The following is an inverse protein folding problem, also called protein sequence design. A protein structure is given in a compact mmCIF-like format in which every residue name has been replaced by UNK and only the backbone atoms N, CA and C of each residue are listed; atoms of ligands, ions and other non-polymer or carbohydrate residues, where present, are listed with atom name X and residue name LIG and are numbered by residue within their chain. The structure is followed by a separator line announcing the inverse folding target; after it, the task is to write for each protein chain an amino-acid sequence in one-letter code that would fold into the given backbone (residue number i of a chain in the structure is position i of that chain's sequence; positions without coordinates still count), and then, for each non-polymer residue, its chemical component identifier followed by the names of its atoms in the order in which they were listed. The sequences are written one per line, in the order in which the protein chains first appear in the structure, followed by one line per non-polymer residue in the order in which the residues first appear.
data_IF_806294344796
#
_entry.id   IF_806294344796
#
_cell.length_a   1.000
_cell.length_b   1.000
_cell.length_c   1.000
_cell.angle_alpha   90.00
_cell.angle_beta   90.00
_cell.angle_gamma   90.00
#
_symmetry.space_group_name_H-M   'P 1'
#
loop_
_entity.id
_entity.type
_entity.pdbx_description
1 polymer ?
#
# COMPACT_ATOMS: atom_id res chain seq x y z
N UNK A 1 -9.10 -20.45 -9.93
CA UNK A 1 -8.51 -20.15 -11.39
C UNK A 1 -7.82 -19.17 -11.36
N UNK A 2 -6.04 -20.00 -12.14
CA UNK A 2 -5.05 -19.78 -12.27
C UNK A 2 -4.39 -18.89 -12.89
N UNK A 3 -4.20 -17.48 -12.48
CA UNK A 3 -3.75 -16.28 -13.75
C UNK A 3 -2.90 -16.44 -14.07
N UNK A 4 -2.10 -16.30 -15.92
CA UNK A 4 -0.98 -16.52 -16.19
C UNK A 4 -0.44 -15.15 -16.23
N UNK A 5 -0.73 -14.53 -15.83
CA UNK A 5 0.08 -12.75 -15.57
C UNK A 5 -0.17 -12.22 -14.51
N UNK A 6 0.19 -10.74 -13.66
CA UNK A 6 0.14 -10.55 -12.76
C UNK A 6 0.34 -8.96 -13.30
N UNK A 7 0.33 -8.06 -12.67
CA UNK A 7 -0.07 -6.38 -13.02
C UNK A 7 -0.31 -6.31 -11.42
N UNK A 8 0.81 -5.62 -10.79
CA UNK A 8 0.93 -5.29 -9.37
C UNK A 8 1.50 -3.64 -9.44
N UNK A 9 0.64 -2.98 -8.50
CA UNK A 9 0.89 -1.55 -8.07
C UNK A 9 1.10 -1.74 -6.73
N UNK A 10 1.81 -0.35 -6.42
CA UNK A 10 1.79 -0.29 -4.52
C UNK A 10 2.41 1.57 -4.39
N UNK A 11 1.57 1.64 -4.02
CA UNK A 11 1.49 3.22 -3.15
C UNK A 11 1.77 3.31 -2.25
N UNK A 12 2.93 3.89 -2.01
CA UNK A 12 3.49 4.37 -0.59
C UNK A 12 3.80 5.85 -0.08
N UNK A 13 3.10 5.86 1.09
CA UNK A 13 3.75 6.95 2.07
C UNK A 13 4.89 6.96 2.81
N UNK A 14 6.11 7.62 2.75
CA UNK A 14 7.27 7.08 3.62
C UNK A 14 7.01 8.62 4.73
N UNK A 15 6.89 8.48 5.77
CA UNK A 15 7.23 8.94 7.16
C UNK A 15 8.25 9.09 7.59
N UNK A 16 8.51 10.50 7.83
CA UNK A 16 9.70 10.65 8.83
C UNK A 16 9.75 10.51 10.46
N UNK A 17 11.18 10.04 10.88
CA UNK A 17 11.24 8.38 11.64
C UNK A 17 11.30 9.95 12.49
N UNK A 18 11.77 11.50 12.63
CA UNK A 18 11.84 12.36 13.82
C UNK A 18 10.46 12.38 13.93
N UNK A 19 9.20 12.04 13.66
CA UNK A 19 7.75 12.60 14.16
C UNK A 19 7.17 11.13 14.28
N UNK A 20 8.07 10.08 14.40
CA UNK A 20 7.30 8.50 14.84
C UNK A 20 7.32 8.48 16.12
N UNK A 21 6.78 9.29 16.81
CA UNK A 21 6.90 8.55 18.98
C UNK A 21 6.13 7.07 18.97
N UNK A 22 6.34 6.60 19.95
CA UNK A 22 5.75 5.58 20.20
C UNK A 22 3.78 5.70 19.95
N UNK A 23 3.73 6.25 20.59
CA UNK A 23 1.63 7.09 20.89
C UNK A 23 1.74 7.38 18.85
N UNK A 24 2.36 8.29 18.69
CA UNK A 24 1.76 8.30 16.77
C UNK A 24 1.68 6.87 16.08
N UNK A 25 2.82 6.54 16.26
CA UNK A 25 3.25 4.44 15.49
C UNK A 25 1.43 3.90 16.25
N UNK A 26 1.19 3.74 17.29
CA UNK A 26 0.76 2.60 17.41
C UNK A 26 -0.67 3.61 17.26
N UNK A 27 -1.18 4.92 16.66
CA UNK A 27 -1.95 5.65 16.26
C UNK A 27 -2.55 4.77 14.97
N UNK A 28 -1.55 5.00 14.13
CA UNK A 28 -1.84 5.17 12.38
C UNK A 28 -2.09 3.75 12.06
N UNK A 29 -1.59 2.41 13.38
CA UNK A 29 -1.68 1.15 13.19
C UNK A 29 -2.77 1.37 13.06
N UNK A 30 -3.22 1.12 14.59
CA UNK A 30 -4.41 1.22 14.79
C UNK A 30 -5.70 1.84 13.68
N UNK A 31 -5.63 2.68 13.34
CA UNK A 31 -5.98 3.38 11.61
C UNK A 31 -6.01 2.22 10.69
N UNK A 32 -4.95 1.94 10.32
CA UNK A 32 -4.79 0.73 9.28
C UNK A 32 -5.54 -0.56 9.59
N UNK A 33 -5.96 -1.10 11.23
CA UNK A 33 -6.48 -2.16 11.57
C UNK A 33 -7.91 -1.70 11.15
N UNK A 34 -8.20 -0.37 11.87
CA UNK A 34 -10.39 0.16 11.73
C UNK A 34 -10.08 -0.11 9.92
N UNK A 35 -9.25 0.38 9.37
CA UNK A 35 -9.55 0.87 7.71
C UNK A 35 -9.85 -0.37 7.24
N UNK A 36 -8.91 -1.47 7.41
CA UNK A 36 -8.82 -2.74 6.75
C UNK A 36 -10.14 -3.61 7.07
N UNK A 37 -10.62 -3.52 8.93
CA UNK A 37 -12.09 -4.25 9.07
C UNK A 37 -13.12 -3.17 8.53
N UNK A 38 -13.16 -2.33 8.51
CA UNK A 38 -14.44 -1.52 7.55
C UNK A 38 -14.40 -1.93 6.15
N UNK A 39 -13.20 -2.62 5.28
CA UNK A 39 -13.48 -3.07 4.21
C UNK A 39 -13.12 -4.24 3.98
N UNK A 40 -13.64 -5.08 5.28
CA UNK A 40 -13.88 -6.78 5.47
C UNK A 40 -12.71 -7.40 5.41
N UNK A 41 -11.66 -6.75 5.63
CA UNK A 41 -10.03 -7.08 5.99
C UNK A 41 -9.72 -7.52 7.17
N UNK A 42 -8.42 -8.73 7.22
CA UNK A 42 -7.96 -8.80 8.32
C UNK A 42 -6.60 -8.25 8.24
N UNK A 43 -5.61 -8.26 9.32
CA UNK A 43 -4.42 -7.85 9.40
C UNK A 43 -3.63 -8.93 10.27
N UNK A 44 -2.58 -8.54 10.44
CA UNK A 44 -1.22 -9.45 11.14
C UNK A 44 -0.01 -8.82 11.15
N UNK A 45 0.39 -8.85 12.16
CA UNK A 45 1.70 -9.09 12.51
C UNK A 45 2.58 -9.82 11.74
N UNK A 46 3.30 -9.30 10.82
CA UNK A 46 3.99 -10.15 9.84
C UNK A 46 5.57 -10.25 10.35
N UNK A 47 6.58 -9.17 11.73
CA UNK A 47 7.52 -8.97 11.35
C UNK A 47 7.61 -7.97 12.95
N UNK A 48 7.85 -8.62 14.24
CA UNK A 48 8.09 -8.12 15.37
C UNK A 48 8.97 -6.68 15.45
N UNK A 49 10.07 -7.50 15.22
CA UNK A 49 11.62 -6.67 15.25
C UNK A 49 11.23 -5.18 14.11
N UNK A 50 10.89 -5.30 13.00
CA UNK A 50 10.42 -4.45 11.99
C UNK A 50 8.98 -3.60 12.16
N UNK A 51 8.16 -4.13 13.26
CA UNK A 51 6.84 -3.35 13.44
C UNK A 51 6.00 -3.72 11.67
N UNK A 52 6.25 -4.66 11.08
CA UNK A 52 5.73 -4.81 10.13
C UNK A 52 4.48 -5.38 10.00
N UNK A 53 3.10 -5.42 9.93
CA UNK A 53 2.10 -5.35 9.88
C UNK A 53 0.74 -5.67 8.27
N UNK A 54 0.30 -6.31 7.91
CA UNK A 54 0.07 -6.49 6.86
C UNK A 54 -1.41 -6.95 6.91
N UNK A 55 -2.27 -6.28 5.86
CA UNK A 55 -3.88 -6.60 5.90
C UNK A 55 -4.62 -6.98 4.70
N UNK A 56 -4.99 -8.00 4.66
CA UNK A 56 -5.60 -8.42 3.26
C UNK A 56 -7.05 -8.06 3.08
N UNK A 57 -7.26 -7.02 2.30
CA UNK A 57 -8.34 -6.86 2.03
C UNK A 57 -9.55 -7.66 1.43
N UNK A 58 -10.68 -7.67 1.94
CA UNK A 58 -11.75 -8.69 0.76
C UNK A 58 -12.34 -7.46 -0.32
N UNK A 59 -12.00 -7.71 -1.60
CA UNK A 59 -12.55 -6.95 -3.11
C UNK A 59 -13.20 -7.63 -3.54
N UNK A 60 -14.18 -6.84 -4.27
CA UNK A 60 -14.60 -7.83 -5.66
C UNK A 60 -13.76 -7.53 -6.97
N UNK A 61 -12.73 -7.17 -6.60
CA UNK A 61 -11.86 -6.33 -8.01
C UNK A 61 -10.50 -7.17 -7.55
N UNK A 62 -9.23 -6.28 -8.19
CA UNK A 62 -7.87 -6.92 -8.04
C UNK A 62 -7.58 -7.10 -6.01
N UNK A 63 -6.45 -8.09 -6.29
CA UNK A 63 -5.94 -8.28 -4.70
C UNK A 63 -5.68 -7.03 -3.69
N UNK A 64 -6.02 -6.41 -2.71
CA UNK A 64 -5.73 -4.91 -2.18
C UNK A 64 -4.96 -6.00 -0.54
N UNK A 65 -3.70 -5.70 -0.48
CA UNK A 65 -2.50 -5.48 0.68
C UNK A 65 -2.45 -4.04 1.00
N UNK A 66 -3.17 -3.90 1.91
CA UNK A 66 -2.46 -2.53 2.91
C UNK A 66 -1.63 -3.14 4.22
N UNK A 67 -0.23 -2.41 4.33
CA UNK A 67 0.72 -2.36 5.03
C UNK A 67 1.62 -1.27 5.82
N UNK A 68 1.91 -1.35 6.91
CA UNK A 68 2.47 -0.57 7.30
C UNK A 68 3.72 -0.73 8.23
N UNK A 69 4.70 -0.42 8.74
CA UNK A 69 5.61 -0.64 9.31
C UNK A 69 6.86 -0.45 8.75
N UNK A 70 8.16 -0.82 9.41
CA UNK A 70 9.36 -0.06 8.84
C UNK A 70 10.02 -1.50 7.37
N UNK A 71 10.11 -1.39 6.38
CA UNK A 71 10.73 -1.69 5.26
C UNK A 71 12.28 -2.62 5.76
N UNK A 72 12.91 -3.24 5.06
CA UNK A 72 14.07 -3.89 4.81
C UNK A 72 15.25 -2.95 4.84
N UNK A 73 14.59 -1.32 4.52
CA UNK A 73 15.52 -0.58 4.33
C UNK A 73 16.06 0.42 5.66
N UNK A 74 15.31 -0.25 6.46
CA UNK A 74 15.18 0.82 7.66
C UNK A 74 13.67 2.14 7.59
N UNK A 75 12.68 1.95 6.40
CA UNK A 75 12.14 3.47 6.48
C UNK A 75 10.96 3.03 6.72
N UNK A 76 10.08 3.69 7.53
CA UNK A 76 8.60 3.55 8.10
C UNK A 76 7.51 4.16 6.76
N UNK A 77 6.90 3.14 6.80
CA UNK A 77 6.06 3.56 5.88
C UNK A 77 4.34 2.91 5.71
N UNK A 78 3.45 3.52 5.11
CA UNK A 78 1.98 2.66 4.59
C UNK A 78 1.98 2.56 3.51
N UNK A 79 1.48 1.72 2.59
CA UNK A 79 1.62 1.47 1.66
C UNK A 79 0.67 0.30 1.31
N UNK A 80 -0.34 0.71 0.28
CA UNK A 80 -1.17 -0.63 -0.26
C UNK A 80 -0.74 -1.04 -1.07
N UNK A 81 -1.10 -2.20 -1.87
CA UNK A 81 -0.75 -3.55 -3.08
C UNK A 81 -2.01 -3.44 -3.28
N UNK A 82 -1.95 -3.39 -4.97
CA UNK A 82 -2.75 -4.10 -5.45
C UNK A 82 -2.11 -4.87 -6.85
N UNK A 83 -2.94 -5.90 -6.49
CA UNK A 83 -2.38 -7.08 -7.61
C UNK A 83 -3.92 -7.78 -8.13
N UNK A 84 -3.85 -7.70 -9.59
CA UNK A 84 -4.77 -8.14 -10.87
C UNK A 84 -3.89 -8.73 -12.08
N UNK A 85 -4.87 -10.10 -12.02
CA UNK A 85 -4.26 -11.20 -12.16
C UNK A 85 -5.10 -11.61 -13.64
N UNK A 86 -4.51 -11.07 -14.70
CA UNK A 86 -4.61 -11.48 -16.30
C UNK A 86 -4.45 -12.76 -16.80
N UNK A 87 -4.86 -12.73 -18.14
CA UNK A 87 -5.15 -14.45 -18.29
C UNK A 87 -4.18 -14.43 -19.18
N UNK A 88 -4.20 -13.22 -19.87
CA UNK A 88 -2.82 -12.66 -20.91
C UNK A 88 -2.20 -11.52 -20.80
N UNK A 89 -0.86 -11.87 -20.56
CA UNK A 89 0.09 -10.47 -20.73
C UNK A 89 -0.13 -9.16 -20.99
N UNK A 90 -0.35 -7.75 -20.42
CA UNK A 90 -0.73 -6.87 -20.68
C UNK A 90 0.83 -5.82 -21.12
N UNK A 91 0.69 -5.40 -22.02
CA UNK A 91 1.44 -4.07 -22.72
C UNK A 91 1.90 -3.19 -21.44
N UNK A 92 3.17 -2.67 -21.36
CA UNK A 92 4.06 -2.38 -20.16
C UNK A 92 3.14 -0.51 -20.33
N UNK A 93 2.59 -0.38 -21.27
CA UNK A 93 1.76 0.91 -21.80
C UNK A 93 0.58 1.25 -20.67
N UNK A 94 -0.25 0.18 -21.01
CA UNK A 94 -1.61 -0.29 -20.06
C UNK A 94 -1.24 -0.74 -18.54
N UNK A 95 -0.17 -0.98 -18.27
CA UNK A 95 -0.05 -1.17 -17.13
C UNK A 95 0.95 0.14 -16.13
N UNK A 96 1.37 0.82 -16.53
CA UNK A 96 1.94 2.15 -16.43
C UNK A 96 1.37 3.26 -16.46
N UNK A 97 0.04 3.30 -17.32
CA UNK A 97 -1.10 4.31 -17.62
C UNK A 97 -2.01 4.34 -16.18
N UNK A 98 -1.59 3.53 -15.48
CA UNK A 98 -2.75 3.61 -14.10
C UNK A 98 -4.01 2.29 -14.47
N UNK A 99 -4.51 1.92 -16.39
CA UNK A 99 -5.70 0.96 -16.19
C UNK A 99 -5.98 0.12 -15.19
N UNK A 100 -5.17 -0.62 -14.30
CA UNK A 100 -5.15 -1.54 -13.39
C UNK A 100 -5.71 -1.12 -12.02
N UNK A 101 -5.65 0.38 -11.97
CA UNK A 101 -5.72 0.63 -10.41
C UNK A 101 -7.10 1.13 -10.40
N UNK A 102 -8.27 0.32 -9.29
CA UNK A 102 -9.02 0.26 -8.79
C UNK A 102 -9.23 1.91 -8.21
N UNK A 103 -10.55 2.22 -7.82
CA UNK A 103 -11.44 3.34 -7.08
C UNK A 103 -10.68 3.25 -5.51
N UNK A 104 -10.90 2.06 -4.99
CA UNK A 104 -10.55 1.34 -4.01
C UNK A 104 -9.18 1.78 -3.41
N UNK A 105 -8.02 1.30 -4.41
CA UNK A 105 -7.29 1.79 -4.17
C UNK A 105 -6.45 3.57 -4.31
N UNK A 106 -6.97 4.23 -4.94
CA UNK A 106 -7.05 5.75 -4.91
C UNK A 106 -7.64 6.32 -3.82
N UNK A 107 -8.76 5.79 -3.51
CA UNK A 107 -9.25 6.28 -2.12
C UNK A 107 -8.08 5.77 -0.90
N UNK A 108 -7.75 4.90 -1.00
CA UNK A 108 -6.59 4.29 -0.11
C UNK A 108 -5.41 5.31 -0.49
N UNK A 109 -5.20 5.40 -1.30
CA UNK A 109 -4.07 5.92 -1.47
C UNK A 109 -3.92 8.07 -0.76
N UNK A 110 -5.23 8.68 -0.96
CA UNK A 110 -5.61 9.78 -0.89
C UNK A 110 -5.82 9.71 1.21
N UNK A 111 -6.68 8.43 1.70
CA UNK A 111 -6.73 8.29 2.84
C UNK A 111 -5.58 8.08 3.46
N UNK A 112 -4.36 7.35 3.34
CA UNK A 112 -3.48 7.18 3.68
C UNK A 112 -2.52 8.60 3.44
N UNK A 113 -2.38 9.55 2.42
CA UNK A 113 -1.72 10.56 2.94
C UNK A 113 -2.11 11.58 4.06
N UNK A 114 -4.18 11.70 4.19
CA UNK A 114 -4.75 11.79 5.03
C UNK A 114 -4.27 11.93 6.47
N UNK A 115 -4.29 10.80 7.04
CA UNK A 115 -3.46 10.06 7.83
C UNK A 115 -2.23 11.15 8.41
N UNK A 116 -1.35 11.40 7.72
CA UNK A 116 -0.14 11.63 8.11
C UNK A 116 0.24 13.30 8.01
N UNK A 117 0.69 13.79 9.11
CA UNK A 117 0.83 14.96 8.77
C UNK A 117 1.50 15.75 8.01
N UNK A 118 0.76 16.51 6.93
CA UNK A 118 1.93 17.08 6.13
C UNK A 118 3.51 17.09 5.75
N UNK A 119 3.93 18.10 7.18
CA UNK A 119 5.25 17.79 7.46
C UNK A 119 6.05 16.34 7.61
N UNK A 120 5.13 15.28 8.17
CA UNK A 120 5.46 14.17 8.31
C UNK A 120 5.91 13.40 7.19
N UNK A 121 5.43 14.01 5.98
CA UNK A 121 5.50 13.12 4.66
C UNK A 121 6.92 13.46 4.18
N UNK A 122 7.68 12.07 3.75
CA UNK A 122 8.97 12.60 3.06
C UNK A 122 8.97 12.03 1.50
N UNK A 123 7.84 11.51 1.21
CA UNK A 123 6.76 11.54 -0.37
C UNK A 123 6.22 10.78 -0.24
N UNK A 124 5.33 10.57 -0.99
CA UNK A 124 3.92 9.62 -1.69
C UNK A 124 4.42 9.23 -3.01
N UNK A 125 4.70 7.83 -3.62
CA UNK A 125 5.08 7.26 -4.60
C UNK A 125 3.94 6.12 -5.08
N UNK A 126 3.91 5.98 -6.44
CA UNK A 126 3.61 4.87 -6.84
C UNK A 126 4.38 3.61 -7.60
N UNK A 127 4.58 2.79 -7.77
CA UNK A 127 5.44 1.95 -8.26
C UNK A 127 4.96 0.59 -9.22
N UNK A 128 5.57 0.19 -10.09
CA UNK A 128 4.67 -1.04 -10.70
C UNK A 128 5.55 -2.11 -10.44
N UNK A 129 5.61 -3.08 -10.51
CA UNK A 129 6.51 -4.53 -10.04
C UNK A 129 6.47 -4.69 -11.75
N UNK A 130 7.83 -5.25 -11.81
CA UNK A 130 8.59 -5.02 -12.83
C UNK A 130 8.89 -3.84 -13.96
N UNK A 131 8.80 -2.94 -13.28
CA UNK A 131 9.43 -1.79 -14.19
C UNK A 131 9.90 -0.68 -12.86
N UNK A 132 11.60 0.19 -13.33
CA UNK A 132 11.76 1.13 -12.32
C UNK A 132 10.76 2.33 -12.74
N UNK A 133 9.65 2.00 -12.82
CA UNK A 133 8.78 3.35 -13.12
C UNK A 133 8.26 3.96 -11.94
N UNK A 134 8.21 5.25 -11.65
CA UNK A 134 8.14 5.86 -10.38
C UNK A 134 6.98 6.64 -10.51
N UNK A 135 5.56 6.58 -10.35
CA UNK A 135 4.86 7.85 -10.25
C UNK A 135 4.34 8.75 -8.65
N UNK A 136 4.50 10.05 -8.80
CA UNK A 136 4.31 10.65 -7.98
C UNK A 136 2.58 10.68 -7.84
N UNK A 137 1.94 11.17 -6.49
CA UNK A 137 0.65 11.07 -6.33
C UNK A 137 -0.10 11.51 -5.04
#
# INVERSE_FOLDING_TARGET
MSACAQSISTSSVFIDDTYLTDEFRNEIIADVYEKAEQLGGECKLINSQRQFHSCTLETKGPSLRLSIGYNPKGIYRISVTSTYGHWIPQSDQKITSGKFIGDTQKELEEWMKSLIPHEAIIRAERTYLDQDFIQKF
#
